data_IF_946462538981
#
_entry.id   IF_946462538981
#
_cell.length_a   1.000
_cell.length_b   1.000
_cell.length_c   1.000
_cell.angle_alpha   90.00
_cell.angle_beta   90.00
_cell.angle_gamma   90.00
#
_symmetry.space_group_name_H-M   'P 1'
#
loop_
_entity.id
_entity.type
_entity.pdbx_description
1 polymer ?
#
# COMPACT_ATOMS: atom_id res chain seq x y z
N UNK A 1 14.75 -7.83 13.56
CA UNK A 1 13.85 -6.41 12.77
C UNK A 1 12.63 -5.63 13.53
N UNK A 2 13.10 -4.45 13.43
CA UNK A 2 12.00 -3.66 13.90
C UNK A 2 10.86 -3.68 13.96
N UNK A 3 9.67 -3.96 14.11
CA UNK A 3 7.99 -3.90 13.72
C UNK A 3 7.89 -2.69 13.40
N UNK A 4 7.28 -2.54 12.28
CA UNK A 4 6.98 -1.20 11.41
C UNK A 4 5.98 -0.58 12.10
N UNK A 5 6.22 0.39 12.59
CA UNK A 5 5.48 1.84 13.15
C UNK A 5 4.63 1.99 12.58
N UNK A 6 3.25 2.26 12.90
CA UNK A 6 1.46 2.75 12.52
C UNK A 6 2.12 3.94 11.97
N UNK A 7 3.37 4.81 11.78
CA UNK A 7 3.67 5.99 11.61
C UNK A 7 4.34 5.63 9.99
N UNK A 8 4.86 4.84 9.94
CA UNK A 8 5.71 4.30 8.31
C UNK A 8 4.25 3.46 7.98
N UNK A 9 3.00 2.63 8.50
CA UNK A 9 1.95 2.18 7.46
C UNK A 9 1.37 3.00 6.83
N UNK A 10 1.04 4.26 7.76
CA UNK A 10 -0.14 5.05 7.63
C UNK A 10 0.69 6.41 6.06
N UNK A 11 2.35 6.27 6.29
CA UNK A 11 3.17 7.35 5.05
C UNK A 11 3.01 6.13 3.68
N UNK A 12 3.07 5.07 3.85
CA UNK A 12 3.11 4.20 2.91
C UNK A 12 1.52 4.15 2.09
N UNK A 13 0.79 4.18 2.83
CA UNK A 13 -0.28 3.88 2.25
C UNK A 13 -0.82 5.26 1.59
N UNK A 14 -0.62 6.62 2.21
CA UNK A 14 -0.40 7.76 1.82
C UNK A 14 -0.12 7.81 -0.04
N UNK A 15 1.41 7.45 0.57
CA UNK A 15 1.93 7.21 -0.64
C UNK A 15 1.86 5.81 -2.24
N UNK A 16 0.98 5.14 -1.69
CA UNK A 16 0.28 4.11 -2.64
C UNK A 16 -0.70 4.79 -3.23
N UNK A 17 -1.46 5.56 -2.53
CA UNK A 17 -2.65 6.16 -3.22
C UNK A 17 -2.54 7.28 -4.22
N UNK A 18 -1.53 7.89 -3.67
CA UNK A 18 -1.09 9.46 -4.35
C UNK A 18 -0.44 9.22 -5.69
N UNK A 19 0.30 7.80 -6.12
CA UNK A 19 0.88 7.56 -7.01
C UNK A 19 -0.15 7.09 -8.16
N UNK A 20 -1.29 6.32 -7.33
CA UNK A 20 -2.33 5.50 -8.22
C UNK A 20 -3.15 6.44 -8.70
N UNK A 21 -3.25 7.85 -8.33
CA UNK A 21 -3.64 8.78 -9.05
C UNK A 21 -3.02 9.21 -10.34
N UNK A 22 -1.98 8.75 -10.27
CA UNK A 22 -0.97 9.03 -11.37
C UNK A 22 -1.37 8.31 -12.99
N UNK A 23 -1.81 7.09 -12.85
CA UNK A 23 -2.09 6.31 -13.57
C UNK A 23 -3.25 7.25 -14.92
N UNK A 24 -2.65 7.04 -16.13
CA UNK A 24 -3.56 7.57 -16.91
C UNK A 24 -5.11 7.28 -17.03
N UNK A 25 -5.04 6.01 -17.40
CA UNK A 25 -5.91 4.62 -17.66
C UNK A 25 -7.17 4.81 -16.44
N UNK A 26 -8.16 5.59 -16.58
CA UNK A 26 -9.68 5.56 -15.53
C UNK A 26 -9.62 4.46 -14.62
N UNK A 27 -9.24 3.44 -15.69
CA UNK A 27 -10.00 1.60 -14.46
C UNK A 27 -9.29 1.57 -13.96
N UNK A 28 -7.56 1.59 -14.75
CA UNK A 28 -6.24 1.10 -13.58
C UNK A 28 -6.46 2.21 -12.97
N UNK A 29 -6.30 3.86 -12.50
CA UNK A 29 -6.47 4.21 -11.46
C UNK A 29 -7.30 3.88 -10.46
N UNK A 30 -8.70 3.92 -11.04
CA UNK A 30 -9.87 2.90 -10.03
C UNK A 30 -9.60 2.17 -9.38
N UNK A 31 -9.06 1.08 -10.05
CA UNK A 31 -8.82 -0.39 -9.16
C UNK A 31 -7.66 -0.18 -8.47
N UNK A 32 -6.48 0.56 -8.97
CA UNK A 32 -5.54 0.23 -7.83
C UNK A 32 -5.72 1.30 -6.44
N UNK A 33 -6.38 2.36 -6.53
CA UNK A 33 -6.91 3.09 -5.31
C UNK A 33 -7.64 2.10 -4.57
N UNK A 34 -8.79 1.68 -5.01
CA UNK A 34 -9.37 0.62 -4.73
C UNK A 34 -9.05 -0.97 -3.82
N UNK A 35 -8.37 -1.15 -4.66
CA UNK A 35 -7.00 -2.22 -4.43
C UNK A 35 -6.37 -2.08 -2.91
N UNK A 36 -6.26 -0.65 -3.07
CA UNK A 36 -4.80 -0.47 -1.50
C UNK A 36 -6.10 -0.16 -0.23
N UNK A 37 -7.08 0.54 -0.87
CA UNK A 37 -8.65 0.66 0.33
C UNK A 37 -8.83 -0.54 1.12
N UNK A 38 -8.80 -1.10 0.30
CA UNK A 38 -9.49 -2.62 0.56
C UNK A 38 -8.24 -3.33 1.37
N UNK A 39 -7.30 -3.66 0.65
CA UNK A 39 -6.10 -4.42 1.65
C UNK A 39 -5.26 -3.76 2.48
N UNK A 40 -6.06 -2.29 2.88
CA UNK A 40 -5.56 -2.00 4.12
C UNK A 40 -5.83 -2.04 5.57
N UNK A 41 -7.50 -2.17 5.10
CA UNK A 41 -8.93 -1.83 5.40
C UNK A 41 -8.78 -3.71 6.07
N UNK A 42 -8.97 -5.07 5.04
CA UNK A 42 -8.97 -6.18 5.10
C UNK A 42 -8.15 -6.40 6.20
N UNK A 43 -6.70 -5.72 6.55
CA UNK A 43 -5.42 -5.47 7.61
C UNK A 43 -5.05 -4.68 8.54
N UNK A 44 -5.64 -4.32 8.95
CA UNK A 44 -6.46 -3.27 10.22
C UNK A 44 -6.13 -3.93 11.11
N UNK A 45 -6.79 -4.80 11.97
CA UNK A 45 -6.64 -5.33 12.97
C UNK A 45 -5.74 -6.47 13.63
N UNK A 46 -4.17 -6.83 12.21
CA UNK A 46 -3.15 -7.83 12.60
C UNK A 46 -2.87 -7.21 13.48
N UNK A 47 -2.08 -8.08 14.56
CA UNK A 47 -1.67 -7.92 15.68
C UNK A 47 -0.08 -8.77 15.66
N UNK A 48 0.20 -9.94 14.85
CA UNK A 48 1.13 -10.32 14.27
C UNK A 48 2.12 -9.51 13.63
N UNK A 49 3.39 -9.17 14.24
CA UNK A 49 4.43 -8.45 13.97
C UNK A 49 5.08 -8.60 12.74
N UNK A 50 5.04 -10.07 12.57
CA UNK A 50 5.64 -10.54 11.15
C UNK A 50 4.87 -10.21 10.18
N UNK A 51 3.32 -10.85 10.72
CA UNK A 51 3.01 -10.64 9.72
C UNK A 51 2.73 -9.48 8.62
N UNK A 52 2.25 -8.11 10.07
CA UNK A 52 2.81 -7.09 9.91
C UNK A 52 3.83 -6.39 8.91
N UNK A 53 4.97 -6.84 9.08
CA UNK A 53 6.45 -6.90 8.18
C UNK A 53 6.45 -7.48 6.49
N UNK A 54 5.72 -8.33 7.15
CA UNK A 54 5.55 -8.92 5.63
C UNK A 54 4.61 -8.08 4.41
N UNK A 55 3.41 -7.70 5.10
CA UNK A 55 2.67 -6.84 4.27
C UNK A 55 3.04 -5.71 4.37
N UNK A 56 3.85 -4.69 5.28
CA UNK A 56 4.53 -3.37 4.21
C UNK A 56 5.35 -3.66 3.61
N UNK A 57 6.56 -5.06 3.61
CA UNK A 57 7.45 -5.36 2.28
C UNK A 57 6.58 -5.45 0.92
N UNK A 58 5.53 -5.93 1.08
CA UNK A 58 4.76 -6.18 -0.03
C UNK A 58 4.32 -4.49 -0.02
N UNK A 59 3.83 -3.95 0.53
CA UNK A 59 3.33 -2.99 0.00
C UNK A 59 4.39 -1.84 -0.60
N UNK A 60 5.61 -1.87 0.13
CA UNK A 60 6.85 -1.00 -0.21
C UNK A 60 7.08 -1.90 -2.21
N UNK A 61 7.15 -3.01 -2.41
CA UNK A 61 7.29 -3.37 -3.44
C UNK A 61 6.06 -3.46 -4.88
N UNK A 62 4.67 -2.88 -3.96
CA UNK A 62 3.89 -2.52 -4.87
C UNK A 62 4.02 -1.09 -5.43
N UNK A 63 4.40 -0.22 -5.07
CA UNK A 63 4.70 0.90 -4.56
C UNK A 63 6.00 1.05 -5.64
N UNK A 64 6.72 0.42 -5.62
CA UNK A 64 7.71 0.56 -7.20
C UNK A 64 7.41 0.16 -8.44
N UNK A 65 6.54 -1.00 -8.12
CA UNK A 65 6.02 -0.96 -9.27
C UNK A 65 4.96 -0.25 -10.08
N UNK A 66 3.97 0.40 -8.86
CA UNK A 66 2.82 1.55 -9.51
C UNK A 66 3.72 2.77 -10.04
N UNK A 67 5.39 3.33 -9.39
CA UNK A 67 6.53 3.92 -9.77
C UNK A 67 6.81 3.78 -11.45
N UNK A 68 6.69 2.51 -11.63
CA UNK A 68 7.11 2.00 -12.83
C UNK A 68 6.31 1.92 -14.29
N UNK A 69 4.89 2.41 -13.62
CA UNK A 69 3.86 2.09 -14.50
C UNK A 69 3.31 3.45 -14.18
N UNK A 70 3.23 4.76 -13.49
CA UNK A 70 2.54 5.73 -13.99
C UNK A 70 4.26 6.56 -14.31
#
# INVERSE_FOLDING_TARGET
>A
MAASSRAQVLRLYRALLRESRRFGGYNYRMYAIRRIRDAFRENKNIKDSEKIEELVNKAKANLEVIHRQV
#
